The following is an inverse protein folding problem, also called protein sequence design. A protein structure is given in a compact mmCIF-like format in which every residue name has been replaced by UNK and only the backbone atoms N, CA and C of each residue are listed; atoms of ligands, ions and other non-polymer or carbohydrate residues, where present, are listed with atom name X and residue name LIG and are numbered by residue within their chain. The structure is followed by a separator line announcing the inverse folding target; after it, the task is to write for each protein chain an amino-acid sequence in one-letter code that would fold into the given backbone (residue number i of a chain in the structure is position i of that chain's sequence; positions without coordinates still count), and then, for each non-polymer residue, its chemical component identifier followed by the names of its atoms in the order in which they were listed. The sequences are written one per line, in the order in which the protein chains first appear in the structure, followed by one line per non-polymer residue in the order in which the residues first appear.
data_IF_609656112353
#
_entry.id   IF_609656112353
#
_cell.length_a   1.000
_cell.length_b   1.000
_cell.length_c   1.000
_cell.angle_alpha   90.00
_cell.angle_beta   90.00
_cell.angle_gamma   90.00
#
_symmetry.space_group_name_H-M   'P 1'
#
loop_
_entity.id
_entity.type
_entity.pdbx_description
1 polymer ?
#
# COMPACT_ATOMS: atom_id res chain seq x y z
N UNK A 1 -6.62 12.65 19.15
CA UNK A 1 -7.41 11.38 18.91
C UNK A 1 -8.10 10.91 17.83
N UNK A 2 -7.51 10.03 16.95
CA UNK A 2 -8.18 9.09 16.01
C UNK A 2 -7.76 8.17 15.97
N UNK A 3 -7.78 6.79 16.17
CA UNK A 3 -7.33 5.79 16.58
C UNK A 3 -8.87 4.85 15.77
N UNK A 4 -9.12 5.57 15.41
CA UNK A 4 -10.80 4.92 14.59
C UNK A 4 -10.31 4.46 13.26
N UNK A 5 -9.50 5.17 12.65
CA UNK A 5 -9.32 4.92 10.98
C UNK A 5 -8.66 3.72 10.95
N UNK A 6 -7.36 3.16 12.04
CA UNK A 6 -6.79 2.28 11.87
C UNK A 6 -7.12 1.09 12.24
N UNK A 7 -8.43 0.98 12.72
CA UNK A 7 -9.35 -0.23 13.46
C UNK A 7 -10.23 0.08 12.51
N UNK A 8 -10.65 0.57 11.69
CA UNK A 8 -11.62 0.54 10.53
C UNK A 8 -10.99 -0.54 9.12
N UNK A 9 -9.54 0.12 8.93
CA UNK A 9 -9.04 -0.48 7.80
C UNK A 9 -8.37 -1.98 8.43
N UNK A 10 -7.93 -2.21 9.65
CA UNK A 10 -7.12 -3.95 10.33
C UNK A 10 -9.02 -4.35 10.32
N UNK A 11 -9.83 -4.58 10.69
CA UNK A 11 -11.25 -4.31 10.61
C UNK A 11 -11.69 -5.24 8.97
N UNK A 12 -11.48 -4.23 7.83
CA UNK A 12 -11.60 -4.83 6.91
C UNK A 12 -10.95 -5.74 6.29
N UNK A 13 -9.39 -5.71 6.69
CA UNK A 13 -8.24 -6.78 6.59
C UNK A 13 -9.00 -7.94 6.76
N UNK A 14 -9.26 -7.99 8.12
CA UNK A 14 -10.05 -9.32 8.60
C UNK A 14 -10.92 -9.74 8.37
N UNK A 15 -12.03 -8.91 7.93
CA UNK A 15 -13.56 -9.55 7.23
C UNK A 15 -12.99 -9.82 5.70
N UNK A 16 -11.90 -9.42 5.12
CA UNK A 16 -11.63 -9.61 3.77
C UNK A 16 -11.08 -10.96 4.13
N UNK A 17 -10.68 -11.44 4.88
CA UNK A 17 -9.45 -12.50 5.27
C UNK A 17 -10.32 -13.72 5.89
N UNK A 18 -11.15 -13.06 6.54
CA UNK A 18 -12.17 -14.62 7.08
C UNK A 18 -13.55 -14.65 5.99
N UNK A 19 -13.96 -13.67 5.53
CA UNK A 19 -14.73 -14.11 3.94
C UNK A 19 -14.41 -14.63 3.60
N UNK A 20 -13.04 -14.70 2.99
CA UNK A 20 -12.72 -15.91 1.62
C UNK A 20 -12.27 -17.27 2.26
N UNK A 21 -12.07 -17.21 3.74
CA UNK A 21 -12.66 -18.52 4.29
C UNK A 21 -13.62 -19.13 4.64
N UNK A 22 -14.85 -18.01 5.22
CA UNK A 22 -16.05 -18.75 4.62
C UNK A 22 -17.23 -19.15 3.75
N UNK A 23 -16.42 -18.43 2.32
CA UNK A 23 -17.01 -18.92 1.47
C UNK A 23 -16.46 -20.63 0.84
N UNK A 24 -15.49 -21.17 1.58
CA UNK A 24 -14.85 -21.98 1.90
C UNK A 24 -15.50 -23.48 2.29
N UNK A 25 -16.53 -22.75 3.27
CA UNK A 25 -16.95 -24.05 3.88
C UNK A 25 -18.57 -24.44 3.50
N UNK A 26 -18.77 -24.02 2.68
CA UNK A 26 -19.68 -24.57 2.11
C UNK A 26 -19.69 -26.15 1.16
N UNK A 27 -18.69 -26.73 2.15
CA UNK A 27 -19.45 -28.59 2.17
C UNK A 27 -20.67 -29.17 1.99
N UNK A 28 -20.96 -29.71 0.91
CA UNK A 28 -22.38 -30.07 0.67
C UNK A 28 -22.84 -31.09 1.94
N UNK A 29 -24.43 -30.87 1.59
CA UNK A 29 -25.32 -31.97 2.37
C UNK A 29 -24.61 -33.15 1.86
N UNK A 30 -24.69 -33.92 3.11
CA UNK A 30 -24.15 -35.37 3.23
C UNK A 30 -25.37 -36.91 2.83
N UNK A 31 -26.68 -35.94 1.68
CA UNK A 31 -27.13 -36.80 1.67
C UNK A 31 -28.10 -37.06 0.62
N UNK A 32 -27.22 -38.27 -0.58
CA UNK A 32 -28.18 -38.00 -2.08
C UNK A 32 -29.25 -39.42 -1.89
N UNK A 33 -30.24 -38.81 -2.33
CA UNK A 33 -31.22 -40.22 -2.36
C UNK A 33 -30.84 -41.22 -3.19
N UNK A 34 -30.26 -42.24 -2.90
CA UNK A 34 -30.21 -43.62 -3.85
C UNK A 34 -28.85 -44.48 -3.75
N UNK A 35 -28.35 -44.26 -2.26
CA UNK A 35 -27.08 -44.68 -1.54
C UNK A 35 -25.56 -45.28 -2.84
N UNK A 36 -25.13 -44.18 -3.99
CA UNK A 36 -24.40 -44.28 -5.10
C UNK A 36 -23.48 -43.11 -4.14
N UNK A 37 -22.41 -44.26 -3.94
CA UNK A 37 -20.94 -43.07 -3.08
C UNK A 37 -20.96 -41.52 -4.24
N UNK A 38 -20.71 -40.40 -3.03
CA UNK A 38 -20.64 -39.31 -3.55
C UNK A 38 -19.12 -39.24 -3.97
N UNK A 39 -18.98 -38.67 -5.88
CA UNK A 39 -17.51 -38.02 -5.65
C UNK A 39 -17.20 -37.45 -4.72
N UNK A 40 -15.90 -37.86 -3.58
CA UNK A 40 -15.29 -36.87 -3.19
C UNK A 40 -14.13 -36.20 -3.70
N UNK A 41 -15.07 -35.24 -4.13
CA UNK A 41 -13.60 -33.59 -4.51
C UNK A 41 -13.13 -33.51 -3.53
N UNK A 42 -12.00 -34.24 -3.11
CA UNK A 42 -10.96 -33.41 -2.36
C UNK A 42 -10.75 -32.28 -3.15
N UNK A 43 -10.97 -30.93 -2.57
CA UNK A 43 -10.49 -29.82 -2.52
C UNK A 43 -8.75 -29.48 -2.28
N UNK A 44 -8.47 -29.22 -3.13
CA UNK A 44 -6.85 -29.11 -2.64
C UNK A 44 -6.63 -28.55 -1.64
N UNK A 45 -5.72 -28.48 -0.38
CA UNK A 45 -5.56 -27.73 0.62
C UNK A 45 -5.49 -26.02 0.29
N UNK A 46 -6.01 -24.90 0.71
CA UNK A 46 -6.07 -23.63 0.72
C UNK A 46 -4.19 -23.19 0.93
N UNK A 47 -3.69 -22.78 -0.42
CA UNK A 47 -2.37 -22.27 -0.66
C UNK A 47 -2.76 -21.07 0.23
N UNK A 48 -1.98 -20.97 1.04
CA UNK A 48 -1.62 -19.29 2.09
C UNK A 48 -0.95 -18.79 1.30
N UNK A 49 0.36 -19.06 1.29
CA UNK A 49 1.56 -18.74 0.19
C UNK A 49 1.25 -18.09 -1.11
N UNK A 50 0.32 -18.93 -2.32
CA UNK A 50 -0.21 -18.66 -3.64
C UNK A 50 -1.15 -17.21 -2.91
N UNK A 51 -2.01 -17.35 -2.05
CA UNK A 51 -2.83 -16.53 -1.63
C UNK A 51 -2.05 -14.87 -1.11
N UNK A 52 -1.08 -15.13 -0.88
CA UNK A 52 -0.61 -13.97 -0.08
C UNK A 52 0.30 -13.14 -1.31
N UNK A 53 1.34 -14.54 -2.17
CA UNK A 53 2.21 -13.78 -2.89
C UNK A 53 1.13 -13.25 -4.18
N UNK A 54 0.36 -13.78 -4.33
CA UNK A 54 -0.49 -13.41 -5.34
C UNK A 54 -1.50 -11.71 -5.26
N UNK A 55 -1.76 -11.76 -3.81
CA UNK A 55 -2.26 -10.28 -3.46
C UNK A 55 -0.86 -9.59 -3.42
N UNK A 56 -0.24 -9.96 -2.50
CA UNK A 56 1.39 -9.00 -2.63
C UNK A 56 1.84 -8.38 -4.10
N UNK A 57 1.92 -9.21 -4.78
CA UNK A 57 2.48 -9.28 -6.37
C UNK A 57 1.44 -8.08 -6.91
N UNK A 58 -0.09 -8.74 -6.95
CA UNK A 58 -1.02 -7.50 -7.57
C UNK A 58 -0.84 -6.01 -6.65
N UNK A 59 -1.08 -6.09 -5.81
CA UNK A 59 -0.75 -4.46 -4.75
C UNK A 59 0.50 -4.56 -5.68
N UNK A 60 1.77 -4.24 -5.28
CA UNK A 60 2.64 -4.42 -5.92
C UNK A 60 2.60 -3.24 -7.49
N UNK A 61 1.82 -4.26 -8.24
CA UNK A 61 1.70 -3.59 -9.77
C UNK A 61 0.78 -2.42 -9.81
N UNK A 62 -0.33 -2.71 -8.71
CA UNK A 62 -1.35 -1.47 -8.60
C UNK A 62 -1.19 -0.20 -8.06
N UNK A 63 -0.19 -0.43 -7.05
CA UNK A 63 0.48 1.10 -6.27
C UNK A 63 1.57 1.43 -6.30
N UNK A 64 2.63 0.49 -6.84
CA UNK A 64 3.87 1.00 -7.37
C UNK A 64 4.09 2.30 -8.17
N UNK A 65 3.54 2.17 -9.44
CA UNK A 65 3.31 3.55 -10.65
C UNK A 65 2.52 4.50 -10.00
N UNK A 66 1.06 4.45 -8.57
CA UNK A 66 1.11 5.52 -8.17
C UNK A 66 2.47 6.13 -7.01
N UNK A 67 2.54 5.52 -6.36
CA UNK A 67 3.94 6.16 -5.42
C UNK A 67 5.31 6.59 -5.93
N UNK A 68 5.57 6.07 -7.42
CA UNK A 68 6.56 6.52 -8.12
C UNK A 68 6.07 7.65 -9.18
N UNK A 69 5.30 8.13 -9.61
CA UNK A 69 4.41 9.10 -10.22
C UNK A 69 5.33 10.58 -9.71
N UNK A 70 5.53 11.51 -10.87
CA UNK A 70 6.40 12.14 -10.50
C UNK A 70 5.04 13.48 -10.31
N UNK A 71 5.61 13.91 -9.19
CA UNK A 71 4.10 14.77 -8.51
C UNK A 71 4.53 15.81 -8.81
N UNK A 72 5.75 16.49 -9.65
CA UNK A 72 5.96 17.89 -9.93
C UNK A 72 6.28 17.62 -11.31
N UNK A 73 5.45 18.10 -12.77
CA UNK A 73 5.67 18.11 -13.79
C UNK A 73 6.78 19.37 -13.80
N UNK A 74 6.78 20.39 -13.42
CA UNK A 74 8.11 21.42 -14.04
C UNK A 74 9.20 20.89 -13.07
N UNK A 75 9.16 19.97 -12.63
CA UNK A 75 10.68 19.29 -11.40
C UNK A 75 11.90 19.35 -12.64
N UNK A 76 12.94 19.90 -12.06
CA UNK A 76 14.10 20.74 -13.26
C UNK A 76 14.29 21.16 -13.82
N UNK A 77 13.09 21.74 -13.80
CA UNK A 77 12.86 23.12 -15.09
C UNK A 77 13.37 24.71 -14.06
N UNK A 78 13.81 25.45 -14.99
CA UNK A 78 13.62 27.07 -14.68
C UNK A 78 12.54 27.61 -13.92
N UNK A 79 11.16 26.72 -14.47
CA UNK A 79 9.87 27.21 -14.06
C UNK A 79 9.43 26.77 -12.90
N UNK A 80 10.53 26.01 -12.34
CA UNK A 80 9.55 24.71 -11.21
C UNK A 80 10.20 25.81 -10.14
N UNK A 81 8.49 25.91 -9.16
CA UNK A 81 8.14 26.59 -8.42
C UNK A 81 8.65 26.30 -6.98
N UNK A 82 8.65 24.75 -6.94
CA UNK A 82 9.42 24.10 -5.60
C UNK A 82 10.78 24.45 -5.42
N UNK A 83 11.47 24.73 -6.61
CA UNK A 83 12.89 24.89 -6.62
C UNK A 83 13.42 26.45 -5.78
N UNK A 84 12.32 27.50 -5.91
CA UNK A 84 11.98 28.73 -4.68
C UNK A 84 12.57 28.17 -3.09
N UNK A 85 13.22 27.54 -2.58
CA UNK A 85 13.11 27.27 -1.64
C UNK A 85 13.99 28.16 -0.41
N UNK A 86 13.05 28.89 0.40
CA UNK A 86 13.51 30.00 1.67
C UNK A 86 14.25 29.29 2.74
N UNK A 87 15.59 29.31 3.20
CA UNK A 87 16.29 28.74 4.36
C UNK A 87 16.47 30.35 5.61
N UNK A 88 16.40 30.10 6.70
CA UNK A 88 16.66 30.60 7.40
C UNK A 88 18.24 30.32 7.67
N UNK A 89 18.78 30.51 8.24
CA UNK A 89 20.24 30.55 9.16
C UNK A 89 20.25 30.82 10.33
N UNK A 90 20.24 30.60 11.87
CA UNK A 90 20.78 30.58 12.81
C UNK A 90 21.34 31.02 13.27
N UNK A 91 21.72 32.01 13.58
CA UNK A 91 23.17 31.91 13.90
C UNK A 91 23.67 31.73 15.51
N UNK A 92 22.85 30.96 15.72
CA UNK A 92 23.52 29.99 16.91
C UNK A 92 24.05 28.36 16.58
N UNK A 93 24.63 28.23 15.62
CA UNK A 93 25.53 27.51 14.80
C UNK A 93 24.88 26.20 14.73
N UNK A 94 23.27 26.43 14.61
CA UNK A 94 21.91 25.26 14.16
C UNK A 94 21.89 25.33 12.55
N UNK A 95 22.20 24.53 12.17
CA UNK A 95 21.91 23.90 10.26
C UNK A 95 20.79 25.18 9.58
N UNK A 96 21.38 25.40 8.83
CA UNK A 96 19.62 26.40 7.75
C UNK A 96 18.55 25.41 8.01
N UNK A 97 17.15 26.49 8.62
CA UNK A 97 16.30 25.39 8.20
C UNK A 97 14.89 26.12 7.37
N UNK A 98 14.94 25.40 6.50
CA UNK A 98 14.11 25.88 4.81
C UNK A 98 13.18 25.28 4.58
N UNK A 99 12.38 25.42 3.28
CA UNK A 99 11.23 24.60 2.54
C UNK A 99 12.13 24.11 1.88
N UNK A 100 13.26 23.93 1.53
CA UNK A 100 14.08 22.76 0.76
C UNK A 100 14.01 21.36 1.01
N UNK A 101 14.04 21.03 2.42
CA UNK A 101 13.59 19.72 3.02
C UNK A 101 12.42 19.38 2.51
N UNK A 102 11.58 19.91 2.09
CA UNK A 102 10.22 19.36 1.59
C UNK A 102 9.81 19.26 0.50
N UNK A 103 10.08 20.89 -0.48
CA UNK A 103 10.11 20.88 -1.78
C UNK A 103 11.34 20.46 -2.79
N UNK A 104 12.61 20.22 -2.60
CA UNK A 104 13.40 19.28 -2.93
C UNK A 104 13.52 18.17 -3.94
N UNK A 105 12.68 16.76 -3.04
CA UNK A 105 12.74 15.99 -3.35
C UNK A 105 11.47 15.85 -4.57
N UNK A 106 10.69 17.02 -4.43
CA UNK A 106 9.20 16.93 -5.05
C UNK A 106 9.96 17.70 -6.84
N UNK A 107 10.93 19.21 -6.38
CA UNK A 107 11.69 19.97 -7.62
C UNK A 107 12.32 18.54 -8.69
N UNK A 108 13.10 17.83 -7.69
CA UNK A 108 13.89 16.89 -8.54
C UNK A 108 13.24 15.79 -9.29
N UNK A 109 12.15 16.06 -8.85
CA UNK A 109 11.28 14.84 -9.97
C UNK A 109 10.42 13.60 -9.28
N UNK A 110 10.98 13.86 -7.65
CA UNK A 110 10.71 12.66 -6.86
C UNK A 110 9.05 12.24 -6.99
N UNK A 111 8.69 10.93 -6.64
CA UNK A 111 7.16 10.54 -6.61
C UNK A 111 6.96 11.14 -5.18
N UNK A 112 5.24 10.37 -4.65
CA UNK A 112 4.78 10.48 -3.21
C UNK A 112 6.12 10.09 -1.90
N UNK A 113 6.80 8.64 -2.84
CA UNK A 113 7.75 8.14 -1.65
C UNK A 113 8.77 8.62 -1.39
N UNK A 114 9.01 9.71 -2.45
CA UNK A 114 10.14 10.48 -1.67
C UNK A 114 9.97 11.82 -0.82
N UNK A 115 8.59 11.29 -0.46
CA UNK A 115 8.55 12.66 0.69
C UNK A 115 9.01 12.33 2.13
N UNK A 116 9.55 13.94 2.70
CA UNK A 116 10.07 12.71 4.22
C UNK A 116 8.91 12.66 4.99
N UNK A 117 7.70 13.04 4.99
CA UNK A 117 6.31 12.02 5.69
C UNK A 117 5.85 11.39 5.37
N UNK A 118 5.14 10.66 3.88
CA UNK A 118 4.27 9.72 3.49
C UNK A 118 5.54 9.21 2.87
N UNK A 119 6.83 9.10 2.28
CA UNK A 119 8.03 8.18 1.66
C UNK A 119 7.62 7.22 2.85
N UNK A 120 8.31 7.01 4.23
CA UNK A 120 8.55 5.97 5.42
C UNK A 120 7.10 5.03 4.85
N UNK A 121 6.40 5.44 4.94
CA UNK A 121 4.28 4.86 5.09
C UNK A 121 4.50 4.26 3.78
N UNK A 122 4.86 4.88 2.65
CA UNK A 122 5.13 4.55 1.08
C UNK A 122 6.08 3.48 0.34
N UNK A 123 7.10 3.84 1.02
CA UNK A 123 8.10 2.58 1.08
C UNK A 123 7.74 0.49 1.36
N UNK A 124 6.86 1.11 3.27
CA UNK A 124 6.48 0.01 3.62
C UNK A 124 4.79 -0.57 2.75
N UNK A 125 4.49 0.00 1.88
CA UNK A 125 3.28 -1.10 0.78
C UNK A 125 4.88 -1.62 -0.03
N UNK A 126 4.25 -2.62 -0.64
CA UNK A 126 4.52 -3.84 -1.68
C UNK A 126 5.31 -2.79 -3.07
N UNK A 127 6.06 -3.56 -3.46
CA UNK A 127 6.22 -2.90 -4.85
C UNK A 127 6.07 -3.94 -5.72
#
# INVERSE_FOLDING_TARGET
MSRKTTGALAALGTALLLGAATAQTAHAATEQPGGLPLPATHLQPTDAQGALGGTTAGLGYAIAPAKDLRLDPWAGSSADLLNNGVAVVPDNGVGPVGTGTVTSPLSAGGGAKNLPLAGPLLTALPI
#
